data_IF_774955618136
#
_entry.id   IF_774955618136
#
_cell.length_a   1.000
_cell.length_b   1.000
_cell.length_c   1.000
_cell.angle_alpha   90.00
_cell.angle_beta   90.00
_cell.angle_gamma   90.00
#
_symmetry.space_group_name_H-M   'P 1'
#
loop_
_entity.id
_entity.type
_entity.pdbx_description
1 polymer ?
#
# COMPACT_ATOMS: atom_id res chain seq x y z
N UNK A 1 -8.34 -23.31 -23.49
CA UNK A 1 -7.09 -23.75 -23.03
C UNK A 1 -6.36 -24.40 -22.35
N UNK A 2 -6.50 -24.53 -21.02
CA UNK A 2 -5.96 -25.40 -19.89
C UNK A 2 -6.79 -26.19 -19.63
N UNK A 3 -8.12 -26.57 -19.88
CA UNK A 3 -8.63 -27.58 -20.10
C UNK A 3 -8.31 -29.13 -20.80
N UNK A 4 -6.85 -28.78 -21.76
CA UNK A 4 -6.39 -29.34 -22.23
C UNK A 4 -5.07 -30.28 -21.49
N UNK A 5 -4.37 -29.54 -20.24
CA UNK A 5 -3.64 -30.07 -19.38
C UNK A 5 -4.64 -31.35 -18.43
N UNK A 6 -5.95 -31.54 -18.61
CA UNK A 6 -6.64 -32.72 -17.74
C UNK A 6 -7.03 -33.42 -18.71
N UNK A 7 -6.70 -34.05 -20.30
CA UNK A 7 -7.48 -34.95 -20.87
C UNK A 7 -6.23 -35.83 -21.00
N UNK A 8 -6.34 -37.05 -20.95
CA UNK A 8 -5.54 -38.75 -21.02
C UNK A 8 -5.19 -38.73 -22.33
N UNK A 9 -3.90 -38.75 -22.69
CA UNK A 9 -3.57 -38.79 -23.77
C UNK A 9 -2.68 -40.50 -24.17
N UNK A 10 -2.70 -41.06 -25.36
CA UNK A 10 -1.76 -41.94 -24.93
C UNK A 10 -0.58 -41.94 -24.47
N UNK A 11 -0.65 -43.08 -23.32
CA UNK A 11 0.96 -43.20 -22.32
C UNK A 11 1.10 -42.02 -21.33
N UNK A 12 -0.25 -41.29 -20.82
CA UNK A 12 -0.23 -41.03 -20.15
C UNK A 12 -0.47 -41.97 -18.55
N UNK A 13 -1.51 -42.90 -18.39
CA UNK A 13 -1.69 -43.70 -17.89
C UNK A 13 -0.75 -45.30 -18.03
N UNK A 14 -0.74 -45.86 -16.88
CA UNK A 14 0.03 -47.09 -16.74
C UNK A 14 -1.33 -47.73 -17.25
N UNK A 15 -1.37 -49.02 -17.39
CA UNK A 15 -2.52 -50.43 -17.15
C UNK A 15 -3.18 -50.68 -16.71
N UNK A 16 -2.84 -50.25 -15.28
CA UNK A 16 -3.56 -50.30 -13.99
C UNK A 16 -4.23 -49.16 -13.95
N UNK A 17 -4.17 -47.85 -14.58
CA UNK A 17 -5.09 -47.10 -14.30
C UNK A 17 -4.19 -45.70 -13.54
N UNK A 18 -2.64 -46.13 -13.10
CA UNK A 18 -2.07 -45.21 -12.74
C UNK A 18 -1.73 -44.14 -13.07
N UNK A 19 -1.55 -43.23 -12.74
CA UNK A 19 -0.58 -41.95 -13.80
C UNK A 19 0.41 -41.98 -14.08
N UNK A 20 1.13 -42.49 -15.16
CA UNK A 20 2.68 -42.68 -15.81
C UNK A 20 3.24 -41.30 -15.67
N UNK A 21 2.67 -40.46 -16.12
CA UNK A 21 3.08 -39.24 -16.20
C UNK A 21 2.73 -37.93 -15.56
N UNK A 22 2.82 -37.74 -14.02
CA UNK A 22 2.05 -36.80 -12.92
C UNK A 22 2.60 -35.50 -13.71
N UNK A 23 3.59 -35.00 -14.20
CA UNK A 23 3.82 -33.27 -14.36
C UNK A 23 3.38 -32.97 -15.77
N UNK A 24 2.62 -34.26 -16.82
CA UNK A 24 1.94 -33.99 -17.78
C UNK A 24 0.18 -33.61 -17.77
N UNK A 25 0.20 -34.96 -17.05
CA UNK A 25 -1.46 -34.94 -16.64
C UNK A 25 -2.04 -34.31 -15.74
N UNK A 26 -2.45 -32.99 -15.54
CA UNK A 26 -3.35 -32.56 -14.62
C UNK A 26 -5.40 -33.25 -14.35
N UNK A 27 -5.28 -32.83 -12.86
CA UNK A 27 -6.92 -32.99 -12.77
C UNK A 27 -7.52 -32.24 -12.92
N UNK A 28 -8.73 -32.63 -13.29
CA UNK A 28 -9.75 -31.63 -13.73
C UNK A 28 -10.00 -30.18 -12.27
N UNK A 29 -9.73 -30.80 -11.49
CA UNK A 29 -9.65 -29.97 -9.95
C UNK A 29 -8.51 -29.33 -9.91
N UNK A 30 -7.59 -29.57 -10.47
CA UNK A 30 -6.23 -28.80 -10.68
C UNK A 30 -6.05 -27.61 -11.77
N UNK A 31 -6.71 -28.00 -12.82
CA UNK A 31 -6.80 -26.98 -13.67
C UNK A 31 -7.77 -26.07 -13.35
N UNK A 32 -9.34 -26.27 -12.44
CA UNK A 32 -10.00 -25.05 -11.83
C UNK A 32 -9.27 -24.61 -11.18
N UNK A 33 -8.52 -24.89 -10.07
CA UNK A 33 -7.77 -23.96 -9.16
C UNK A 33 -6.97 -23.10 -9.72
N UNK A 34 -6.08 -23.54 -10.97
CA UNK A 34 -5.46 -22.17 -11.30
C UNK A 34 -6.26 -21.79 -12.39
N UNK A 35 -7.65 -21.63 -13.51
CA UNK A 35 -8.19 -20.61 -13.17
C UNK A 35 -8.74 -20.21 -12.15
N UNK A 36 -8.92 -20.50 -11.07
CA UNK A 36 -9.39 -19.33 -10.13
C UNK A 36 -8.09 -18.45 -9.77
N UNK A 37 -6.95 -18.85 -9.54
CA UNK A 37 -5.68 -17.87 -9.55
C UNK A 37 -5.43 -16.85 -10.63
N UNK A 38 -6.06 -17.00 -11.56
CA UNK A 38 -5.59 -16.32 -13.08
C UNK A 38 -6.60 -15.28 -12.87
N UNK A 39 -7.82 -15.89 -12.58
CA UNK A 39 -8.62 -14.57 -12.60
C UNK A 39 -8.68 -13.75 -10.84
N UNK A 40 -7.54 -14.20 -9.97
CA UNK A 40 -7.74 -13.45 -9.08
C UNK A 40 -6.37 -12.47 -9.27
N UNK A 41 -5.92 -12.93 -10.26
CA UNK A 41 -4.45 -11.94 -10.66
C UNK A 41 -4.52 -10.43 -10.70
N UNK A 42 -5.72 -10.11 -11.37
CA UNK A 42 -6.05 -8.45 -11.35
C UNK A 42 -5.73 -8.23 -10.20
N UNK A 43 -6.74 -8.46 -9.01
CA UNK A 43 -7.34 -7.66 -7.74
C UNK A 43 -5.69 -8.10 -7.17
N UNK A 44 -4.73 -8.86 -6.57
CA UNK A 44 -3.21 -9.10 -6.75
C UNK A 44 -2.50 -7.90 -7.44
N UNK A 45 -2.37 -7.62 -7.99
CA UNK A 45 -1.55 -6.41 -9.19
C UNK A 45 -2.08 -5.32 -8.33
N UNK A 46 -3.26 -4.98 -7.77
CA UNK A 46 -3.72 -3.91 -7.49
C UNK A 46 -3.55 -3.66 -5.69
N UNK A 47 -3.07 -4.55 -5.05
CA UNK A 47 -2.63 -4.75 -4.22
C UNK A 47 -0.91 -4.77 -3.83
N UNK A 48 -0.48 -5.02 -4.95
CA UNK A 48 1.04 -4.97 -5.06
C UNK A 48 1.17 -3.74 -5.54
N UNK A 49 0.29 -2.78 -6.26
CA UNK A 49 0.36 -1.42 -6.64
C UNK A 49 0.44 -0.82 -5.23
N UNK A 50 -0.40 -0.82 -4.31
CA UNK A 50 -0.51 -0.35 -3.10
C UNK A 50 0.44 -0.15 -2.32
N UNK A 51 1.07 -1.10 -2.32
CA UNK A 51 1.93 -1.72 -1.47
C UNK A 51 3.66 -0.94 -1.53
N UNK A 52 3.22 -1.11 -3.13
CA UNK A 52 4.39 0.15 -3.77
C UNK A 52 4.18 1.45 -3.35
N UNK A 53 3.27 1.82 -3.57
CA UNK A 53 2.64 3.34 -2.60
C UNK A 53 3.30 3.37 -1.01
N UNK A 54 2.98 2.54 -0.48
CA UNK A 54 2.44 2.40 0.93
C UNK A 54 4.52 2.53 1.20
N UNK A 55 5.31 1.60 0.76
CA UNK A 55 6.26 1.40 0.54
C UNK A 55 7.25 2.85 0.61
N UNK A 56 7.03 3.62 -0.84
CA UNK A 56 7.59 5.15 -0.81
C UNK A 56 7.30 5.97 -0.23
N UNK A 57 5.87 5.97 0.37
CA UNK A 57 5.19 7.07 1.22
C UNK A 57 5.75 6.71 2.53
N UNK A 58 5.87 5.47 2.97
CA UNK A 58 6.59 5.50 4.48
C UNK A 58 8.56 6.17 4.23
N UNK A 59 8.90 6.17 3.43
CA UNK A 59 10.17 6.63 2.93
C UNK A 59 10.17 8.64 2.85
N UNK A 60 9.48 8.72 2.32
CA UNK A 60 8.83 10.06 1.33
C UNK A 60 8.57 10.76 3.30
N UNK A 61 7.69 9.79 4.09
CA UNK A 61 6.92 10.51 5.25
C UNK A 61 8.72 10.87 6.18
N UNK A 62 9.43 9.85 5.97
CA UNK A 62 10.81 10.59 6.95
C UNK A 62 11.76 11.52 6.32
N UNK A 63 12.05 11.69 5.10
CA UNK A 63 12.40 12.97 4.76
C UNK A 63 11.92 13.78 4.87
N UNK A 64 11.03 13.71 4.86
CA UNK A 64 9.79 15.32 5.06
C UNK A 64 9.71 15.44 6.04
N UNK A 65 9.49 14.69 7.10
CA UNK A 65 9.43 15.16 8.83
C UNK A 65 11.13 15.60 8.79
N UNK A 66 12.22 14.82 8.60
CA UNK A 66 13.41 15.67 8.67
C UNK A 66 13.17 16.87 8.46
N UNK A 67 13.08 17.44 7.20
CA UNK A 67 13.08 18.85 6.47
C UNK A 67 12.04 19.56 7.44
N UNK A 68 11.52 19.37 8.08
CA UNK A 68 10.44 19.90 9.22
C UNK A 68 10.70 20.40 10.02
N UNK A 69 10.24 21.08 11.40
CA UNK A 69 10.34 21.47 12.51
C UNK A 69 9.65 20.40 13.75
N UNK A 70 10.29 19.41 13.98
CA UNK A 70 10.09 18.44 14.99
C UNK A 70 10.19 18.88 16.41
N UNK A 71 10.15 20.15 16.59
CA UNK A 71 9.90 20.51 18.32
C UNK A 71 8.57 20.20 18.64
N UNK A 72 8.48 19.73 19.45
CA UNK A 72 7.24 19.61 20.96
C UNK A 72 7.42 20.24 21.91
N UNK A 73 6.94 21.48 21.91
CA UNK A 73 6.87 22.49 23.06
C UNK A 73 8.79 22.83 23.22
N UNK A 74 9.49 23.30 24.13
CA UNK A 74 10.56 23.90 24.31
C UNK A 74 11.98 23.01 24.08
N UNK A 75 11.75 21.90 24.74
CA UNK A 75 12.28 20.35 24.84
C UNK A 75 12.87 19.26 24.17
N UNK A 76 11.35 19.20 23.15
CA UNK A 76 11.32 17.91 22.95
C UNK A 76 11.46 17.32 21.24
N UNK A 77 11.93 17.19 21.09
CA UNK A 77 11.88 16.82 19.31
C UNK A 77 11.46 15.47 19.11
N UNK A 78 10.63 14.85 18.29
CA UNK A 78 10.18 13.60 17.70
C UNK A 78 10.84 13.22 16.86
N UNK A 79 11.30 12.07 16.96
CA UNK A 79 12.46 11.58 16.02
C UNK A 79 11.21 11.54 14.45
N UNK A 80 12.31 11.54 13.50
CA UNK A 80 11.62 11.81 12.14
C UNK A 80 11.36 10.67 12.05
N UNK A 81 11.91 9.31 11.77
CA UNK A 81 11.02 7.78 11.99
C UNK A 81 10.25 7.53 12.74
N UNK A 82 9.31 8.16 13.94
CA UNK A 82 8.75 7.98 14.79
C UNK A 82 7.39 8.62 14.38
N UNK A 83 7.13 9.25 13.46
CA UNK A 83 5.55 9.96 12.55
C UNK A 83 5.18 9.10 12.35
N UNK A 84 5.64 7.39 11.87
CA UNK A 84 4.85 6.53 11.40
C UNK A 84 3.56 5.93 12.33
N UNK A 85 4.38 6.40 13.50
CA UNK A 85 3.38 5.84 14.76
C UNK A 85 1.87 6.23 14.93
N UNK A 86 2.00 7.58 14.07
CA UNK A 86 0.41 8.33 14.02
C UNK A 86 -0.73 7.35 12.91
N UNK A 87 0.06 6.47 12.65
CA UNK A 87 -0.89 5.89 11.14
C UNK A 87 -1.36 4.99 12.45
N UNK A 88 0.06 3.65 13.03
CA UNK A 88 -0.63 2.80 13.46
C UNK A 88 -1.24 2.81 14.76
N UNK A 89 -1.67 3.85 15.51
CA UNK A 89 -2.43 4.21 16.63
C UNK A 89 -3.95 4.81 15.89
N UNK A 90 -3.82 4.87 14.80
CA UNK A 90 -5.10 5.38 14.25
C UNK A 90 -5.68 4.86 13.59
N UNK A 91 -4.94 3.10 12.96
CA UNK A 91 -5.67 2.23 12.77
C UNK A 91 -6.04 1.47 13.69
N UNK A 92 -5.39 1.28 15.30
CA UNK A 92 -5.65 0.76 16.02
C UNK A 92 -6.64 1.03 17.04
N UNK A 93 -7.11 2.09 16.48
CA UNK A 93 -8.32 3.01 17.06
C UNK A 93 -9.87 2.68 16.01
N UNK A 94 -9.43 2.99 14.86
CA UNK A 94 -10.29 2.55 14.00
C UNK A 94 -10.83 0.91 13.80
N UNK A 95 -10.23 0.16 14.15
CA UNK A 95 -10.62 -1.51 13.84
C UNK A 95 -11.47 -1.85 14.81
N UNK A 96 -11.88 -1.17 16.10
CA UNK A 96 -12.65 -1.29 17.16
C UNK A 96 -13.80 -0.62 16.60
N UNK A 97 -13.50 0.81 16.37
CA UNK A 97 -14.48 1.89 15.66
C UNK A 97 -15.58 1.35 14.47
N UNK A 98 -14.58 0.10 13.58
CA UNK A 98 -15.29 0.04 12.40
C UNK A 98 -16.56 -1.25 12.96
N UNK A 99 -15.92 -2.13 13.88
CA UNK A 99 -16.02 -3.28 14.76
C UNK A 99 -17.27 -2.69 14.69
N UNK A 100 -17.82 -1.99 16.26
CA UNK A 100 -19.19 -1.38 16.85
C UNK A 100 -19.46 -0.75 16.28
N UNK A 101 -19.59 0.25 15.07
CA UNK A 101 -20.58 1.67 14.76
C UNK A 101 -20.38 1.08 13.62
N UNK A 102 -19.50 1.48 12.88
CA UNK A 102 -19.57 1.28 10.94
C UNK A 102 -20.13 0.16 10.55
N UNK A 103 -20.16 -1.00 10.77
CA UNK A 103 -20.85 -2.04 10.42
C UNK A 103 -21.86 -2.21 10.76
N UNK A 104 -22.65 -2.40 12.31
CA UNK A 104 -24.22 -2.55 12.77
C UNK A 104 -24.34 -1.38 12.12
N UNK A 105 -24.10 -0.15 11.82
CA UNK A 105 -24.69 1.22 11.04
C UNK A 105 -24.98 1.00 9.79
N UNK A 106 -24.23 0.43 8.84
CA UNK A 106 -24.46 0.12 7.73
C UNK A 106 -25.40 -1.06 7.35
N UNK A 107 -25.17 -2.05 8.49
CA UNK A 107 -26.60 -2.95 8.25
C UNK A 107 -28.04 -2.37 9.00
N UNK A 108 -28.32 -1.43 9.67
CA UNK A 108 -29.45 -1.16 10.13
C UNK A 108 -29.95 0.16 9.59
N UNK A 109 -29.05 1.13 8.45
CA UNK A 109 -29.27 1.76 7.82
C UNK A 109 -29.44 1.65 6.47
N UNK A 110 -28.72 0.94 5.89
CA UNK A 110 -28.17 0.89 4.28
C UNK A 110 -29.26 -0.38 4.38
N UNK A 111 -29.48 -1.01 4.77
CA UNK A 111 -30.03 -2.57 5.02
C UNK A 111 -28.81 -3.57 4.26
N UNK A 112 -27.79 -3.54 3.78
CA UNK A 112 -26.87 -4.18 3.06
C UNK A 112 -25.53 -4.22 3.70
N UNK A 113 -24.79 -4.94 4.01
CA UNK A 113 -23.82 -5.53 5.02
C UNK A 113 -22.37 -4.26 3.64
N UNK A 114 -21.64 -4.05 4.21
CA UNK A 114 -20.27 -3.39 3.31
C UNK A 114 -19.36 -5.04 2.62
N UNK A 115 -19.61 -5.62 1.29
CA UNK A 115 -18.85 -6.35 0.78
C UNK A 115 -17.38 -6.14 1.20
N UNK A 116 -16.82 -7.13 0.81
CA UNK A 116 -15.04 -6.68 1.28
C UNK A 116 -14.41 -6.05 0.41
N UNK A 117 -15.20 -5.77 -1.23
CA UNK A 117 -14.01 -5.32 -1.98
C UNK A 117 -14.85 -4.10 -1.76
N UNK A 118 -16.13 -3.48 -1.36
CA UNK A 118 -16.52 -2.41 -0.67
C UNK A 118 -15.46 -1.35 0.21
N UNK A 119 -14.97 -2.66 1.03
CA UNK A 119 -14.19 -1.88 2.15
C UNK A 119 -12.68 -1.90 2.04
N UNK A 120 -12.30 -2.47 1.04
CA UNK A 120 -10.93 -2.23 0.74
C UNK A 120 -10.94 -1.94 -0.33
N UNK A 121 -12.19 -0.92 -1.11
CA UNK A 121 -12.01 0.35 -2.12
C UNK A 121 -12.26 1.19 -1.15
N UNK A 122 -12.58 1.81 0.14
CA UNK A 122 -12.91 2.44 1.30
C UNK A 122 -11.58 3.21 1.47
N UNK A 123 -10.98 1.75 1.71
CA UNK A 123 -9.04 1.82 2.25
C UNK A 123 -8.69 2.47 0.98
N UNK A 124 -8.66 2.36 -0.45
CA UNK A 124 -7.55 3.06 -1.32
C UNK A 124 -8.37 4.49 -1.23
N UNK A 125 -9.42 5.20 -1.45
CA UNK A 125 -10.27 6.17 -1.28
C UNK A 125 -9.42 6.99 -0.52
N UNK A 126 -9.60 6.46 1.10
CA UNK A 126 -8.67 7.47 2.60
C UNK A 126 -6.92 7.22 1.72
N UNK A 127 -6.23 6.36 1.21
CA UNK A 127 -5.23 6.37 0.92
C UNK A 127 -4.35 7.56 -0.29
N UNK A 128 -5.53 7.35 -1.11
CA UNK A 128 -5.49 8.83 -2.16
C UNK A 128 -6.11 10.38 -1.38
N UNK A 129 -6.69 9.84 -0.72
CA UNK A 129 -6.70 11.36 0.12
C UNK A 129 -5.71 11.98 1.11
N UNK A 130 -5.10 10.61 1.67
CA UNK A 130 -3.61 10.76 2.45
C UNK A 130 -2.68 11.26 1.61
N UNK A 131 -2.47 10.80 0.45
CA UNK A 131 -1.29 11.43 -0.78
C UNK A 131 -1.98 12.67 -0.89
N UNK A 132 -2.90 12.73 -1.30
CA UNK A 132 -2.99 14.34 -1.72
C UNK A 132 -2.98 15.20 -0.39
N UNK A 133 -3.08 14.87 0.88
CA UNK A 133 -2.90 15.72 2.09
C UNK A 133 -1.93 15.98 2.23
N UNK A 134 -0.64 14.86 2.15
CA UNK A 134 0.80 15.13 2.08
C UNK A 134 1.79 15.62 1.21
N UNK A 135 0.90 15.45 -0.17
CA UNK A 135 1.14 16.49 -1.46
C UNK A 135 0.84 18.25 -1.00
N UNK A 136 0.00 18.32 -1.12
CA UNK A 136 -0.65 20.00 0.29
C UNK A 136 0.24 20.00 1.34
N UNK A 137 0.82 19.39 2.10
CA UNK A 137 1.78 19.65 3.07
C UNK A 137 3.09 19.91 2.58
N UNK A 138 3.56 18.89 1.88
CA UNK A 138 4.36 19.48 1.50
C UNK A 138 4.60 20.50 0.08
N UNK A 139 4.03 20.97 -0.50
CA UNK A 139 3.82 21.87 -1.48
C UNK A 139 3.62 23.41 -0.29
N UNK A 140 3.39 23.45 0.71
CA UNK A 140 3.09 24.41 2.07
C UNK A 140 4.46 24.32 2.19
N UNK A 141 5.31 23.95 2.77
CA UNK A 141 6.71 23.31 3.10
C UNK A 141 7.23 24.36 2.36
N UNK A 142 7.23 23.80 0.97
CA UNK A 142 8.17 24.47 -0.12
C UNK A 142 8.10 26.38 -0.42
N UNK A 143 6.55 26.55 -0.06
CA UNK A 143 6.25 27.94 -0.32
C UNK A 143 6.41 28.91 1.19
N UNK A 144 6.76 28.26 2.18
CA UNK A 144 7.42 28.91 3.61
C UNK A 144 8.70 29.00 3.45
N UNK A 145 9.63 28.41 2.86
CA UNK A 145 11.22 27.90 2.02
C UNK A 145 11.72 29.38 1.63
N UNK A 146 10.33 29.15 0.28
CA UNK A 146 10.99 30.18 -0.47
C UNK A 146 10.76 31.57 0.14
N UNK A 147 9.19 31.82 0.67
CA UNK A 147 9.09 33.45 1.72
C UNK A 147 10.26 33.60 2.60
N UNK A 148 10.85 32.50 3.56
CA UNK A 148 11.69 32.87 4.30
C UNK A 148 13.42 32.52 3.79
N UNK A 149 13.38 33.17 1.96
CA UNK A 149 14.94 32.87 1.08
C UNK A 149 15.24 31.96 1.93
N UNK A 150 15.16 30.79 2.32
CA UNK A 150 15.76 29.52 2.40
C UNK A 150 15.89 28.62 1.07
N UNK A 151 15.56 29.46 0.29
CA UNK A 151 15.75 28.72 -1.50
C UNK A 151 16.86 29.06 -1.99
N UNK A 152 17.76 29.48 -1.49
CA UNK A 152 19.40 30.27 -1.92
C UNK A 152 20.59 29.23 -1.92
N UNK A 153 20.91 28.81 -2.86
CA UNK A 153 22.13 27.74 -2.84
C UNK A 153 23.28 28.37 -2.10
N UNK A 154 23.57 28.52 -1.42
CA UNK A 154 25.04 28.64 -1.04
C UNK A 154 25.07 28.39 0.80
N UNK A 155 24.65 28.51 1.62
CA UNK A 155 24.76 27.97 2.99
C UNK A 155 23.96 26.76 3.76
N UNK A 156 22.77 26.40 2.98
CA UNK A 156 22.29 25.32 4.04
C UNK A 156 21.60 24.17 3.28
N UNK A 157 22.21 23.23 3.16
CA UNK A 157 21.65 21.81 2.49
C UNK A 157 21.73 21.22 3.89
N UNK A 158 20.53 21.04 3.61
CA UNK A 158 20.04 20.09 4.86
C UNK A 158 19.09 21.39 5.45
N UNK A 159 18.84 22.63 5.52
CA UNK A 159 17.65 23.68 5.98
C UNK A 159 16.58 23.24 6.51
N UNK A 160 16.11 22.88 7.78
CA UNK A 160 15.01 22.50 7.86
C UNK A 160 14.21 23.70 8.17
N UNK A 161 12.86 23.67 7.61
CA UNK A 161 12.00 24.73 6.85
C UNK A 161 11.26 24.91 8.15
N UNK A 162 11.06 26.26 8.61
CA UNK A 162 10.25 26.56 10.28
C UNK A 162 8.48 26.18 9.85
N UNK A 163 8.44 24.93 9.31
CA UNK A 163 6.89 24.52 9.26
C UNK A 163 6.98 23.29 10.44
N UNK A 164 5.93 22.96 11.32
CA UNK A 164 5.74 22.28 12.35
C UNK A 164 5.40 20.72 11.36
N UNK A 165 6.52 20.36 12.04
CA UNK A 165 6.09 18.55 11.32
C UNK A 165 5.06 17.71 12.00
N UNK A 166 4.38 18.49 12.66
CA UNK A 166 3.09 18.08 13.15
C UNK A 166 1.74 18.07 12.18
N UNK A 167 1.84 19.10 10.89
CA UNK A 167 0.77 18.99 9.83
C UNK A 167 0.63 17.60 9.08
N UNK A 168 1.94 17.04 9.50
CA UNK A 168 1.81 15.53 8.72
C UNK A 168 1.17 14.40 9.55
N UNK A 169 0.28 14.88 10.72
CA UNK A 169 -0.21 14.06 11.59
C UNK A 169 -1.73 13.60 11.35
N UNK A 170 -2.14 14.59 10.68
CA UNK A 170 -3.46 14.61 9.96
C UNK A 170 -3.50 13.77 8.96
N UNK A 171 -2.66 14.15 7.92
CA UNK A 171 -2.63 13.02 6.56
C UNK A 171 -2.38 11.28 6.90
N UNK A 172 -1.63 10.92 7.91
CA UNK A 172 -0.96 10.35 8.43
C UNK A 172 -1.93 9.12 9.31
N UNK A 173 -3.20 10.07 10.54
CA UNK A 173 -4.49 9.78 10.53
C UNK A 173 -5.56 8.95 9.73
N UNK A 174 -5.66 9.58 8.24
CA UNK A 174 -6.69 9.52 7.44
C UNK A 174 -5.75 7.84 6.98
N UNK A 175 -4.31 7.86 6.40
CA UNK A 175 -3.62 6.87 5.97
C UNK A 175 -4.33 5.54 7.57
N UNK A 176 -3.87 6.04 8.45
CA UNK A 176 -4.43 4.75 9.27
C UNK A 176 -5.48 3.95 9.25
N UNK A 177 -6.69 5.15 9.21
CA UNK A 177 -7.86 4.92 9.18
C UNK A 177 -8.20 4.35 7.80
N UNK A 178 -7.63 4.52 6.36
CA UNK A 178 -7.75 3.95 5.29
C UNK A 178 -6.66 2.32 5.35
N UNK A 179 -5.78 2.21 6.39
CA UNK A 179 -5.13 1.05 6.61
C UNK A 179 -5.95 0.44 7.49
N UNK A 180 -6.92 0.35 7.85
CA UNK A 180 -7.46 -0.30 8.81
C UNK A 180 -8.93 -0.53 7.78
N UNK A 181 -9.26 -0.22 6.92
CA UNK A 181 -10.20 -0.70 5.81
C UNK A 181 -9.85 -1.48 4.58
N UNK A 182 -8.53 -1.48 4.67
CA UNK A 182 -7.62 -1.91 3.64
C UNK A 182 -6.88 -3.29 4.04
N UNK A 183 -5.69 -3.58 4.84
CA UNK A 183 -4.69 -4.32 5.25
C UNK A 183 -5.81 -5.99 5.96
N UNK A 184 -6.71 -5.85 6.50
CA UNK A 184 -7.41 -7.15 7.52
C UNK A 184 -8.67 -7.19 6.24
N UNK A 185 -9.17 -6.66 5.37
CA UNK A 185 -10.02 -6.93 4.53
C UNK A 185 -9.49 -7.71 3.29
N UNK A 186 -8.35 -7.23 2.66
CA UNK A 186 -7.41 -8.04 2.00
C UNK A 186 -6.75 -9.04 1.99
N UNK A 187 -6.49 -9.23 3.02
CA UNK A 187 -6.24 -11.01 3.97
C UNK A 187 -7.28 -11.77 4.20
N UNK A 188 -8.49 -11.33 4.22
CA UNK A 188 -9.98 -11.97 4.00
C UNK A 188 -10.13 -12.25 2.72
N UNK A 189 -10.27 -11.66 2.08
CA UNK A 189 -10.64 -11.67 0.71
C UNK A 189 -9.80 -12.49 -0.28
N UNK A 190 -8.17 -12.85 0.13
CA UNK A 190 -7.55 -13.75 -0.65
C UNK A 190 -7.73 -15.34 0.01
N UNK A 191 -7.94 -14.86 1.56
CA UNK A 191 -8.62 -16.69 1.96
C UNK A 191 -9.79 -16.97 1.44
N UNK A 192 -10.84 -16.39 1.39
CA UNK A 192 -11.67 -16.42 0.64
C UNK A 192 -11.56 -16.97 -0.80
N UNK A 193 -11.21 -15.98 -1.41
CA UNK A 193 -11.15 -16.57 -2.97
C UNK A 193 -10.09 -17.68 -3.58
N UNK A 194 -8.87 -18.04 -2.63
CA UNK A 194 -8.43 -19.22 -2.77
C UNK A 194 -8.79 -20.54 -2.92
N UNK A 195 -9.05 -20.92 -3.64
CA UNK A 195 -9.12 -22.77 -3.80
C UNK A 195 -8.73 -23.20 -2.41
N UNK A 196 -9.97 -24.39 -2.32
CA UNK A 196 -10.03 -25.37 -1.46
C UNK A 196 -8.41 -25.95 -0.63
N UNK A 197 -8.08 -26.39 -1.96
CA UNK A 197 -6.95 -27.09 -1.94
C UNK A 197 -5.40 -25.93 -1.84
N UNK A 198 -5.86 -25.20 -1.72
CA UNK A 198 -4.66 -23.97 -1.29
C UNK A 198 -5.16 -22.74 -0.47
N UNK A 199 -5.75 -23.20 0.59
CA UNK A 199 -6.30 -22.09 1.40
C UNK A 199 -5.12 -21.45 2.49
N UNK A 200 -4.20 -22.43 2.96
CA UNK A 200 -3.15 -22.01 3.66
C UNK A 200 -1.93 -21.57 3.39
N UNK A 201 -2.12 -21.34 1.46
CA UNK A 201 -1.16 -20.72 0.88
C UNK A 201 -1.56 -19.00 0.63
N UNK A 202 -3.27 -18.64 1.16
CA UNK A 202 -3.63 -17.35 0.48
C UNK A 202 -3.12 -16.16 1.93
N UNK A 203 -2.43 -16.74 2.85
CA UNK A 203 -1.66 -15.98 4.04
C UNK A 203 -1.17 -15.66 3.32
N UNK A 204 0.37 -16.40 2.77
CA UNK A 204 1.76 -16.49 1.76
C UNK A 204 1.77 -15.63 0.62
N UNK A 205 0.24 -15.55 0.04
CA UNK A 205 -0.06 -14.78 -1.46
C UNK A 205 0.15 -13.25 -0.39
N UNK A 206 -0.39 -13.45 0.33
CA UNK A 206 -0.50 -11.60 0.92
C UNK A 206 0.67 -11.01 0.92
N UNK A 207 1.38 -12.01 1.96
CA UNK A 207 2.86 -11.34 1.98
C UNK A 207 3.47 -11.30 1.16
N UNK A 208 3.53 -12.25 -0.30
CA UNK A 208 4.17 -12.32 -1.18
C UNK A 208 4.04 -10.77 -1.68
N UNK A 209 2.35 -10.21 -2.27
CA UNK A 209 2.16 -9.13 -2.99
C UNK A 209 2.93 -7.98 -2.30
N UNK A 210 3.35 -8.14 -0.54
CA UNK A 210 3.74 -7.12 -0.09
C UNK A 210 5.25 -6.78 -0.05
N UNK A 211 5.56 -7.90 -0.46
CA UNK A 211 7.21 -8.40 -0.42
C UNK A 211 7.97 -7.67 -1.51
N UNK A 212 7.07 -8.29 -2.91
CA UNK A 212 6.85 -7.66 -4.15
C UNK A 212 7.02 -6.12 -4.75
N UNK A 213 5.52 -5.33 -3.69
CA UNK A 213 5.33 -4.18 -3.64
C UNK A 213 6.51 -3.41 -3.42
N UNK A 214 7.00 -3.93 -2.01
CA UNK A 214 8.25 -3.09 -1.61
C UNK A 214 10.05 -3.53 -2.38
N UNK A 215 9.77 -4.46 -3.18
CA UNK A 215 11.08 -4.75 -3.91
C UNK A 215 10.66 -3.39 -5.15
N UNK A 216 9.23 -3.14 -5.47
CA UNK A 216 9.32 -2.49 -6.85
C UNK A 216 9.31 -0.98 -6.38
N UNK A 217 9.12 -0.94 -5.08
CA UNK A 217 9.21 1.08 -4.69
C UNK A 217 10.96 0.99 -4.63
N UNK A 218 11.65 0.40 -4.17
CA UNK A 218 13.20 0.79 -5.04
C UNK A 218 13.43 0.76 -5.99
N UNK A 219 12.74 0.43 -7.43
CA UNK A 219 12.62 0.41 -8.37
C UNK A 219 12.09 1.65 -8.89
N UNK A 220 10.77 1.54 -8.41
CA UNK A 220 9.92 3.14 -9.01
C UNK A 220 10.99 4.48 -8.25
N UNK A 221 11.14 4.95 -7.04
CA UNK A 221 12.30 5.27 -6.44
C UNK A 221 13.38 5.62 -7.75
N UNK A 222 14.32 4.87 -8.12
CA UNK A 222 15.23 4.64 -8.75
C UNK A 222 15.10 5.47 -9.78
N UNK A 223 14.37 5.04 -10.95
CA UNK A 223 13.58 5.36 -12.13
C UNK A 223 13.00 7.15 -11.72
N UNK A 224 12.65 7.50 -10.57
CA UNK A 224 11.84 8.89 -10.19
C UNK A 224 13.34 9.53 -10.32
N UNK A 225 14.38 9.45 -9.74
CA UNK A 225 15.98 9.48 -9.66
C UNK A 225 15.98 10.09 -11.00
N UNK A 226 16.21 9.34 -11.63
CA UNK A 226 16.83 9.23 -13.29
C UNK A 226 16.27 10.17 -13.81
N UNK A 227 15.00 9.86 -14.17
CA UNK A 227 13.98 10.52 -15.15
C UNK A 227 13.44 11.57 -14.58
N UNK A 228 13.08 12.14 -13.62
CA UNK A 228 12.56 13.58 -13.26
C UNK A 228 13.99 14.51 -11.56
N UNK A 229 13.31 15.43 -11.41
CA UNK A 229 13.99 16.26 -10.85
C UNK A 229 13.05 15.97 -9.29
N UNK A 230 12.29 15.62 -9.43
CA UNK A 230 11.32 15.03 -8.16
C UNK A 230 12.00 14.84 -7.12
N UNK A 231 12.87 14.07 -6.99
CA UNK A 231 13.46 12.94 -5.91
C UNK A 231 14.99 13.22 -6.08
N UNK A 232 15.64 14.29 -5.26
CA UNK A 232 16.96 14.52 -5.28
C UNK A 232 17.63 14.48 -3.57
N UNK A 233 18.81 14.32 -3.61
CA UNK A 233 19.95 13.55 -2.26
C UNK A 233 19.11 15.05 -1.47
N UNK A 234 19.06 16.65 -1.67
CA UNK A 234 18.48 17.20 -0.82
C UNK A 234 17.16 17.28 -1.15
N UNK A 235 15.78 16.64 -0.24
CA UNK A 235 14.72 17.19 -0.46
C UNK A 235 14.42 18.95 -0.65
N UNK A 236 14.71 20.02 -0.58
CA UNK A 236 14.81 21.16 -0.63
C UNK A 236 14.68 21.89 -1.96
N UNK A 237 15.75 20.57 -2.62
CA UNK A 237 15.60 20.94 -4.09
C UNK A 237 14.53 20.27 -4.62
N UNK A 238 13.83 19.23 -3.94
CA UNK A 238 13.22 18.09 -5.15
C UNK A 238 11.90 18.89 -5.24
N UNK A 239 11.56 18.14 -5.76
CA UNK A 239 9.35 18.18 -5.57
C UNK A 239 9.00 16.79 -5.10
N UNK A 240 8.91 16.45 -3.76
CA UNK A 240 8.23 15.63 -3.43
C UNK A 240 6.62 15.76 -3.54
N UNK A 241 5.93 16.81 -3.82
CA UNK A 241 4.95 17.00 -3.91
C UNK A 241 4.46 16.03 -5.10
N UNK A 242 4.92 16.23 -6.34
CA UNK A 242 4.79 15.68 -7.40
C UNK A 242 4.79 13.96 -7.29
N UNK A 243 5.68 13.45 -6.34
CA UNK A 243 5.91 11.98 -6.26
C UNK A 243 4.84 11.58 -5.52
N UNK A 244 3.85 11.92 -4.53
CA UNK A 244 2.88 12.03 -3.70
C UNK A 244 1.30 12.53 -4.65
N UNK A 245 1.10 13.18 -5.77
CA UNK A 245 0.13 12.96 -6.50
C UNK A 245 0.14 11.62 -7.99
N UNK A 246 1.99 11.81 -7.89
CA UNK A 246 1.38 10.56 -8.68
C UNK A 246 1.22 8.95 -8.11
N UNK A 247 1.56 9.13 -6.67
CA UNK A 247 1.33 7.75 -5.93
C UNK A 247 -0.11 7.91 -6.15
N UNK A 248 -0.63 8.97 -5.88
CA UNK A 248 -2.26 9.28 -5.53
C UNK A 248 -3.06 9.40 -6.97
N UNK A 249 -2.64 9.13 -7.96
CA UNK A 249 -3.05 8.61 -9.40
C UNK A 249 -2.89 7.52 -9.85
#
# INVERSE_FOLDING_TARGET
FLNKASLITVGDTHLDGSIAKRWRLCTVQEVEDLKTLIRLFPLWSTGIYLNTAIAVQINLTILQSLAMDRSLGSSFKIPAASFKVFSYISMAISLPLMDRFLYPFSRSLLRRPFTLLHKIGMGHVLAIIGLAAMAWVERRRIQVMHQRGLAFPGDHLDAVVPISALWLVLPLVIFGVGSAFYVPNLVNLYYQEFPASLKNLGASVSLLSLGIGYYLSTTVVHALQNATPWLTDDINRGRVDNVYWMLAG
#
